data_IF_713408238715
#
_entry.id   IF_713408238715
#
_cell.length_a   1.000
_cell.length_b   1.000
_cell.length_c   1.000
_cell.angle_alpha   90.00
_cell.angle_beta   90.00
_cell.angle_gamma   90.00
#
_symmetry.space_group_name_H-M   'P 1'
#
loop_
_entity.id
_entity.type
_entity.pdbx_description
1 polymer ?
#
# COMPACT_ATOMS: atom_id res chain seq x y z
N UNK A 1 3.60 9.98 30.72
CA UNK A 1 2.73 8.07 30.47
C UNK A 1 3.74 6.93 31.05
N UNK A 2 5.42 7.20 31.42
CA UNK A 2 5.63 6.35 32.48
C UNK A 2 4.81 5.99 33.40
N UNK A 3 4.35 7.45 34.00
CA UNK A 3 3.87 7.65 35.34
C UNK A 3 2.11 6.88 35.32
N UNK A 4 1.24 6.77 34.19
CA UNK A 4 -0.18 6.17 34.01
C UNK A 4 0.17 4.14 34.53
N UNK A 5 -0.56 4.27 34.46
CA UNK A 5 -1.52 2.55 34.60
C UNK A 5 -1.06 1.92 32.79
N UNK A 6 -0.32 1.20 32.75
CA UNK A 6 -0.21 0.38 31.43
C UNK A 6 -1.65 0.26 30.58
N UNK A 7 -2.90 0.13 31.38
CA UNK A 7 -3.78 0.17 30.73
C UNK A 7 -4.27 1.36 30.03
N UNK A 8 -4.10 2.52 30.53
CA UNK A 8 -3.92 3.54 30.40
C UNK A 8 -3.11 4.15 28.77
N UNK A 9 -1.81 3.67 28.85
CA UNK A 9 -1.22 4.12 27.69
C UNK A 9 -1.66 3.47 26.52
N UNK A 10 -2.81 4.07 25.99
CA UNK A 10 -3.11 3.81 24.29
C UNK A 10 -3.48 5.32 23.42
N UNK A 11 -3.60 5.00 22.33
CA UNK A 11 -4.62 5.99 21.52
C UNK A 11 -5.36 6.74 21.96
N UNK A 12 -6.22 5.92 22.26
CA UNK A 12 -7.89 6.00 22.94
C UNK A 12 -7.32 7.69 24.18
N UNK A 13 -6.55 6.81 25.27
CA UNK A 13 -6.28 8.46 26.15
C UNK A 13 -5.59 9.21 25.72
N UNK A 14 -4.79 9.25 24.72
CA UNK A 14 -4.11 10.80 23.74
C UNK A 14 -5.30 11.61 23.23
N UNK A 15 -6.39 10.81 22.74
CA UNK A 15 -7.60 11.18 22.10
C UNK A 15 -8.41 12.08 23.56
N UNK A 16 -8.99 11.46 24.41
CA UNK A 16 -9.65 12.55 25.59
C UNK A 16 -8.64 13.69 26.02
N UNK A 17 -7.12 13.54 26.28
CA UNK A 17 -6.29 14.57 26.27
C UNK A 17 -6.14 15.36 25.36
N UNK A 18 -6.81 15.20 24.03
CA UNK A 18 -7.10 16.51 23.01
C UNK A 18 -8.05 16.86 23.08
N UNK A 19 -9.15 16.57 23.56
CA UNK A 19 -10.50 17.20 23.81
C UNK A 19 -10.76 17.63 25.13
N UNK A 20 -10.05 16.81 26.46
CA UNK A 20 -11.05 17.61 27.29
C UNK A 20 -9.41 18.54 28.26
N UNK A 21 -7.98 18.69 27.41
CA UNK A 21 -7.34 19.29 27.98
C UNK A 21 -7.24 21.09 27.53
N UNK A 22 -7.28 22.04 27.79
CA UNK A 22 -7.26 23.40 27.18
C UNK A 22 -5.39 23.36 26.96
N UNK A 23 -5.53 24.31 26.29
CA UNK A 23 -3.79 24.54 26.44
C UNK A 23 -3.00 25.01 27.75
N UNK A 24 -3.46 25.65 28.69
CA UNK A 24 -2.87 25.62 29.86
C UNK A 24 -3.05 24.61 30.64
N UNK A 25 -3.52 23.69 30.55
CA UNK A 25 -3.36 22.01 31.07
C UNK A 25 -2.20 21.35 30.56
N UNK A 26 -2.42 21.35 29.44
CA UNK A 26 -1.00 21.02 28.48
C UNK A 26 0.45 21.66 29.02
N UNK A 27 0.30 22.69 29.32
CA UNK A 27 1.43 23.29 29.84
C UNK A 27 1.88 23.14 31.18
N UNK A 28 0.84 22.91 31.77
CA UNK A 28 1.14 22.87 33.44
C UNK A 28 1.68 21.51 33.44
N UNK A 29 1.05 20.31 32.34
CA UNK A 29 1.58 18.70 32.56
C UNK A 29 3.17 18.73 31.83
N UNK A 30 3.02 19.44 31.32
CA UNK A 30 4.91 19.58 30.51
C UNK A 30 5.69 19.70 31.36
N UNK A 31 5.18 21.48 31.87
CA UNK A 31 6.30 21.92 33.04
C UNK A 31 7.10 21.54 33.81
N UNK A 32 5.96 19.99 34.81
CA UNK A 32 6.71 18.99 35.57
C UNK A 32 7.11 18.28 35.24
N UNK A 33 7.37 17.69 33.67
CA UNK A 33 8.42 16.89 33.09
C UNK A 33 9.87 17.68 33.31
N UNK A 34 11.06 16.48 33.61
CA UNK A 34 12.51 16.92 34.14
C UNK A 34 12.52 17.50 32.52
N UNK A 35 13.66 17.87 32.41
CA UNK A 35 14.24 18.59 30.86
C UNK A 35 15.08 17.58 29.94
N UNK A 36 15.00 16.47 30.78
CA UNK A 36 15.73 14.91 29.69
C UNK A 36 14.51 14.72 29.08
N UNK A 37 13.35 14.95 29.93
CA UNK A 37 12.35 13.64 29.27
C UNK A 37 11.93 14.27 27.49
N UNK A 38 11.82 13.62 26.89
CA UNK A 38 11.87 13.15 25.21
C UNK A 38 10.59 13.87 24.88
N UNK A 39 9.19 13.61 25.79
CA UNK A 39 8.08 14.95 25.28
C UNK A 39 8.18 16.26 25.97
N UNK A 40 9.12 16.72 26.16
CA UNK A 40 9.23 18.17 27.44
C UNK A 40 10.14 18.68 25.68
N UNK A 41 11.00 18.06 24.81
CA UNK A 41 11.37 18.30 23.57
C UNK A 41 11.17 18.73 23.07
N UNK A 42 9.86 18.10 22.97
CA UNK A 42 9.33 18.06 21.41
C UNK A 42 7.90 19.14 22.08
N UNK A 43 7.37 18.70 23.17
CA UNK A 43 6.30 20.30 23.06
C UNK A 43 7.13 21.58 23.20
N UNK A 44 8.17 21.64 23.61
CA UNK A 44 8.76 22.91 23.43
C UNK A 44 9.16 23.99 22.18
N UNK A 45 9.04 22.78 20.63
CA UNK A 45 9.02 23.10 19.34
C UNK A 45 7.72 23.81 19.29
N UNK A 46 6.50 23.02 19.79
CA UNK A 46 4.86 23.04 19.70
C UNK A 46 4.96 24.30 20.23
N UNK A 47 4.89 24.91 21.60
CA UNK A 47 5.45 25.75 22.47
C UNK A 47 5.91 27.20 21.60
N UNK A 48 7.27 26.94 21.00
CA UNK A 48 7.29 28.18 20.20
C UNK A 48 6.63 28.16 18.60
N UNK A 49 6.08 27.34 18.59
CA UNK A 49 5.43 27.69 16.88
C UNK A 49 4.57 28.56 16.86
N UNK A 50 4.01 29.50 16.08
CA UNK A 50 2.39 30.38 16.14
C UNK A 50 1.80 29.99 16.67
N UNK A 51 0.53 30.73 17.33
CA UNK A 51 -0.52 30.07 17.21
C UNK A 51 -1.95 29.39 15.99
N UNK A 52 -1.66 29.99 14.69
CA UNK A 52 -2.26 29.35 13.88
C UNK A 52 -1.73 27.76 13.78
N UNK A 53 -0.25 27.37 13.85
CA UNK A 53 0.02 26.48 13.31
C UNK A 53 -0.26 25.36 14.37
N UNK A 54 0.01 26.14 15.82
CA UNK A 54 -0.68 24.83 16.78
C UNK A 54 -2.05 24.66 17.20
N UNK A 55 -2.80 25.53 16.64
CA UNK A 55 -4.19 25.20 16.03
C UNK A 55 -4.59 24.18 14.99
N UNK A 56 -3.45 24.24 14.18
CA UNK A 56 -3.45 23.64 12.84
C UNK A 56 -3.48 22.33 13.26
N UNK A 57 -2.22 21.90 14.04
CA UNK A 57 -1.68 20.85 14.82
C UNK A 57 -2.49 20.14 15.50
N UNK A 58 -3.13 21.11 16.47
CA UNK A 58 -4.49 20.38 17.16
C UNK A 58 -5.62 19.50 16.55
N UNK A 59 -5.74 20.71 15.61
CA UNK A 59 -7.11 20.25 14.47
C UNK A 59 -6.64 18.92 14.09
N UNK A 60 -5.37 18.49 13.68
CA UNK A 60 -5.24 17.43 12.23
C UNK A 60 -4.61 16.42 13.36
N UNK A 61 -4.55 16.40 14.49
CA UNK A 61 -4.14 15.14 15.51
C UNK A 61 -5.67 15.04 15.61
N UNK A 62 -6.81 15.71 16.15
CA UNK A 62 -7.56 15.30 16.44
C UNK A 62 -8.79 14.61 15.26
N UNK A 63 -8.25 15.15 14.26
CA UNK A 63 -9.29 14.96 12.86
C UNK A 63 -8.91 13.06 12.22
N UNK A 64 -7.35 12.92 12.70
CA UNK A 64 -6.45 11.68 13.02
C UNK A 64 -7.02 10.60 13.52
N UNK A 65 -7.51 10.92 14.70
CA UNK A 65 -8.18 10.06 15.99
C UNK A 65 -9.31 10.25 16.38
N UNK A 66 -10.13 10.75 15.44
CA UNK A 66 -11.51 10.93 15.61
C UNK A 66 -12.03 9.48 15.59
N UNK A 67 -11.49 8.31 14.71
CA UNK A 67 -12.02 6.75 15.30
C UNK A 67 -12.25 6.12 16.88
N UNK A 68 -11.43 6.82 17.75
CA UNK A 68 -11.10 6.81 19.23
C UNK A 68 -12.23 7.37 19.86
N UNK A 69 -13.28 8.00 19.36
CA UNK A 69 -14.34 8.42 19.23
C UNK A 69 -15.46 7.29 19.85
N UNK A 70 -15.00 6.13 19.33
CA UNK A 70 -15.67 4.75 19.12
C UNK A 70 -15.03 4.08 20.58
N UNK A 71 -16.10 3.67 21.57
CA UNK A 71 -15.33 3.10 22.54
C UNK A 71 -15.16 2.23 22.24
N UNK A 72 -15.71 0.71 21.45
CA UNK A 72 -15.21 -0.21 20.57
C UNK A 72 -13.88 -0.87 20.00
N UNK A 73 -13.28 0.60 19.51
CA UNK A 73 -11.82 1.40 19.29
C UNK A 73 -11.13 1.06 19.83
N UNK A 74 -11.75 1.89 21.29
CA UNK A 74 -10.85 2.15 23.11
C UNK A 74 -10.81 0.77 23.31
N UNK A 75 -11.45 -0.62 23.23
CA UNK A 75 -11.41 -1.63 24.19
C UNK A 75 -10.88 -2.34 23.23
N UNK A 76 -10.77 -2.35 21.43
CA UNK A 76 -10.11 -3.63 20.57
C UNK A 76 -8.25 -2.81 20.84
N UNK A 77 -8.00 -1.11 21.29
CA UNK A 77 -6.90 -1.03 20.95
C UNK A 77 -5.84 -0.83 22.68
N UNK A 78 -6.87 -1.60 23.53
CA UNK A 78 -6.58 -1.07 24.66
C UNK A 78 -5.21 -2.04 25.38
N UNK A 79 -5.47 -3.20 25.12
CA UNK A 79 -4.65 -4.10 25.33
C UNK A 79 -3.89 -5.33 23.87
N UNK A 80 -2.69 -5.70 24.14
CA UNK A 80 -2.13 -6.63 23.19
C UNK A 80 -2.31 -8.08 23.63
N UNK A 81 -3.21 -8.14 22.48
CA UNK A 81 -3.59 -9.71 22.57
C UNK A 81 -2.62 -10.54 21.62
N UNK A 82 -1.30 -10.39 20.95
CA UNK A 82 -0.64 -11.28 20.68
C UNK A 82 0.68 -10.14 20.14
N UNK A 83 1.93 -11.15 19.84
CA UNK A 83 3.12 -10.88 19.65
C UNK A 83 3.15 -10.58 18.31
N UNK A 84 3.60 -9.41 17.80
CA UNK A 84 3.62 -8.82 16.53
C UNK A 84 4.66 -9.92 15.95
N UNK A 85 5.82 -9.90 15.99
CA UNK A 85 6.87 -10.77 15.88
C UNK A 85 6.69 -12.09 15.69
N UNK A 86 5.60 -12.73 16.77
CA UNK A 86 5.72 -14.27 16.93
C UNK A 86 5.29 -15.16 15.48
N UNK A 87 4.99 -14.80 14.31
CA UNK A 87 5.28 -15.34 13.08
C UNK A 87 6.29 -15.43 12.57
N UNK A 88 7.30 -14.93 13.03
CA UNK A 88 8.86 -15.27 12.56
C UNK A 88 9.41 -16.29 12.99
N UNK A 89 8.57 -16.81 14.16
CA UNK A 89 9.49 -18.07 14.93
C UNK A 89 8.62 -19.40 15.40
N UNK A 90 7.00 -18.66 14.87
CA UNK A 90 6.23 -20.00 15.20
C UNK A 90 5.44 -20.51 13.84
N UNK A 91 4.90 -21.20 13.45
CA UNK A 91 3.95 -21.33 12.31
C UNK A 91 2.40 -20.98 12.77
N UNK A 92 2.18 -20.00 12.80
CA UNK A 92 0.99 -19.46 12.80
C UNK A 92 -0.01 -18.44 11.08
N UNK A 93 -0.88 -18.20 12.03
CA UNK A 93 -1.51 -18.01 10.38
C UNK A 93 -2.68 -16.29 11.17
N UNK A 94 -2.23 -15.12 10.47
CA UNK A 94 -3.49 -14.44 11.31
C UNK A 94 -4.13 -13.90 10.14
N UNK A 95 -5.66 -13.83 10.39
CA UNK A 95 -6.74 -14.06 9.34
C UNK A 95 -7.07 -12.28 10.20
N UNK A 96 -6.69 -11.05 8.93
CA UNK A 96 -7.28 -9.94 9.47
C UNK A 96 -7.89 -9.54 8.27
N UNK A 97 -9.74 -9.26 9.07
CA UNK A 97 -10.93 -9.42 8.19
C UNK A 97 -10.92 -7.46 8.63
N UNK A 98 -11.21 -6.55 7.31
CA UNK A 98 -11.43 -5.51 7.24
C UNK A 98 -12.77 -5.25 6.20
N UNK A 99 -13.75 -4.27 7.09
CA UNK A 99 -14.96 -3.82 5.97
C UNK A 99 -14.16 -3.13 5.11
N UNK A 100 -14.77 -2.97 3.92
CA UNK A 100 -14.91 -2.54 2.47
C UNK A 100 -15.55 -1.67 2.46
N UNK A 101 -16.44 -1.69 2.80
CA UNK A 101 -17.78 -0.15 3.13
C UNK A 101 -17.66 0.46 3.87
N UNK A 102 -17.06 0.65 4.77
CA UNK A 102 -16.63 1.79 5.59
C UNK A 102 -15.29 1.89 6.26
N UNK A 103 -14.78 3.08 5.30
CA UNK A 103 -13.53 3.48 5.43
C UNK A 103 -12.84 4.35 6.38
N UNK A 104 -13.49 4.38 7.30
CA UNK A 104 -13.52 4.71 8.76
C UNK A 104 -12.34 4.25 9.72
N UNK A 105 -11.85 3.21 9.36
CA UNK A 105 -11.37 2.14 9.77
C UNK A 105 -9.79 1.65 9.45
N UNK A 106 -10.02 2.61 8.00
CA UNK A 106 -8.84 2.42 7.16
C UNK A 106 -7.50 2.97 7.75
N UNK A 107 -7.65 3.84 8.49
CA UNK A 107 -6.34 3.89 9.60
C UNK A 107 -5.80 2.82 10.61
N UNK A 108 -6.48 2.28 11.59
CA UNK A 108 -6.34 1.16 12.27
C UNK A 108 -5.68 0.35 11.25
N UNK A 109 -6.12 -0.08 10.12
CA UNK A 109 -5.73 -1.62 9.34
C UNK A 109 -4.44 -0.71 8.79
N UNK A 110 -4.04 0.80 8.36
CA UNK A 110 -2.94 0.82 8.01
C UNK A 110 -1.76 1.03 9.43
N UNK A 111 -2.32 1.15 10.60
CA UNK A 111 -1.41 1.28 11.61
C UNK A 111 -0.99 -0.32 12.08
N UNK A 112 -2.22 -1.29 12.27
CA UNK A 112 -1.78 -2.43 12.48
C UNK A 112 -0.45 -3.02 11.24
N UNK A 113 -0.69 -2.82 10.01
CA UNK A 113 -0.14 -3.57 8.92
C UNK A 113 1.60 -3.21 9.08
N UNK A 114 1.48 -1.49 9.58
CA UNK A 114 2.76 -0.95 9.35
C UNK A 114 3.79 -1.41 10.99
N UNK A 115 2.96 -1.16 11.70
CA UNK A 115 3.62 -1.74 13.08
C UNK A 115 3.81 -3.33 13.03
N UNK A 116 3.19 -4.44 12.36
CA UNK A 116 3.42 -5.82 11.68
C UNK A 116 4.90 -6.09 11.00
N UNK A 117 4.85 -4.53 10.18
CA UNK A 117 6.30 -4.70 9.36
C UNK A 117 7.50 -4.40 9.52
N UNK A 118 7.60 -3.43 10.43
CA UNK A 118 8.13 -2.60 11.65
C UNK A 118 8.71 -3.47 12.46
N UNK A 119 8.27 -4.30 13.12
CA UNK A 119 8.43 -5.54 14.33
C UNK A 119 8.87 -6.42 13.85
N UNK A 120 8.61 -7.52 12.59
CA UNK A 120 8.78 -8.39 12.09
C UNK A 120 10.53 -7.66 11.63
N UNK A 121 10.93 -6.98 10.61
CA UNK A 121 12.44 -6.37 10.54
C UNK A 121 13.00 -5.78 11.92
N UNK A 122 12.41 -5.22 12.90
CA UNK A 122 13.07 -5.04 13.83
C UNK A 122 13.58 -6.38 14.35
N UNK A 123 12.97 -7.49 14.58
CA UNK A 123 12.92 -9.03 15.00
C UNK A 123 13.95 -9.47 14.08
N UNK A 124 13.86 -9.45 13.16
CA UNK A 124 15.22 -9.98 12.23
C UNK A 124 16.24 -9.67 12.25
N UNK A 125 16.52 -8.29 12.49
CA UNK A 125 17.67 -7.62 12.31
C UNK A 125 18.60 -8.01 13.92
N UNK A 126 17.33 -7.54 15.10
CA UNK A 126 18.10 -7.57 16.39
C UNK A 126 18.38 -8.92 16.79
N UNK A 127 17.56 -9.69 16.38
CA UNK A 127 17.05 -11.38 17.17
C UNK A 127 18.17 -12.86 16.24
N UNK A 128 18.40 -12.23 15.23
CA UNK A 128 18.95 -13.13 14.40
C UNK A 128 20.33 -12.97 13.44
N UNK A 129 21.74 -13.63 13.73
CA UNK A 129 22.65 -13.09 13.36
C UNK A 129 22.74 -13.42 11.70
N UNK A 130 21.79 -13.43 10.93
CA UNK A 130 21.88 -13.66 9.49
C UNK A 130 20.85 -12.80 9.46
N UNK A 131 20.29 -11.72 10.27
CA UNK A 131 19.29 -10.94 9.77
C UNK A 131 17.68 -11.42 9.25
N UNK A 132 17.85 -12.31 8.98
CA UNK A 132 16.19 -12.80 8.64
C UNK A 132 15.35 -14.15 9.69
N UNK A 133 14.62 -13.66 9.17
CA UNK A 133 13.58 -14.90 10.27
C UNK A 133 13.75 -16.07 10.31
N UNK A 134 13.55 -16.91 11.14
CA UNK A 134 14.06 -18.22 10.86
C UNK A 134 12.80 -18.94 10.35
N UNK A 135 11.49 -18.56 10.42
CA UNK A 135 10.66 -18.84 9.59
C UNK A 135 9.76 -17.56 8.81
N UNK A 136 9.95 -18.17 6.90
CA UNK A 136 9.44 -17.32 6.50
C UNK A 136 7.41 -16.70 6.28
N UNK A 137 7.81 -15.46 6.71
CA UNK A 137 6.19 -14.63 6.45
C UNK A 137 6.03 -14.61 5.03
N UNK A 138 4.57 -15.14 4.96
CA UNK A 138 4.11 -14.76 3.67
C UNK A 138 2.95 -13.60 4.13
N UNK A 139 2.95 -12.41 3.36
CA UNK A 139 1.73 -11.25 3.68
C UNK A 139 0.70 -11.54 2.40
N UNK A 140 -0.52 -11.90 2.69
CA UNK A 140 -1.20 -12.34 1.63
C UNK A 140 -2.01 -10.90 1.52
N UNK A 141 -2.00 -10.08 0.88
CA UNK A 141 -2.59 -8.27 1.22
C UNK A 141 -3.63 -8.87 -0.21
N UNK A 142 -5.11 -9.33 0.42
CA UNK A 142 -6.26 -9.29 -0.75
C UNK A 142 -6.80 -7.80 -0.65
N UNK A 143 -7.14 -7.16 -2.09
CA UNK A 143 -8.26 -6.14 -2.41
C UNK A 143 -6.75 -5.06 -1.44
N UNK A 144 -5.62 -4.95 -1.53
CA UNK A 144 -4.79 -3.89 -1.44
C UNK A 144 -4.95 -2.55 -1.00
N UNK A 145 -5.53 -2.01 -2.05
CA UNK A 145 -6.20 -0.46 -1.84
C UNK A 145 -7.03 -0.32 -0.86
N UNK A 146 -7.82 -1.07 -0.75
CA UNK A 146 -8.73 -1.13 0.48
C UNK A 146 -8.47 -1.38 2.03
N UNK A 147 -6.99 -1.91 2.26
CA UNK A 147 -6.39 -1.83 3.51
C UNK A 147 -5.90 -0.39 3.93
N UNK A 148 -6.10 0.51 3.09
CA UNK A 148 -5.49 2.28 3.64
C UNK A 148 -4.11 2.33 2.94
N UNK A 149 -3.64 3.59 3.15
CA UNK A 149 -2.05 3.46 3.09
C UNK A 149 -1.01 3.20 4.01
N UNK A 150 -0.56 2.45 3.61
CA UNK A 150 0.48 1.71 4.38
C UNK A 150 1.63 2.56 4.12
N UNK A 151 2.16 3.27 4.81
CA UNK A 151 3.01 4.35 4.91
C UNK A 151 4.33 3.41 4.60
N UNK A 152 5.11 4.33 3.81
CA UNK A 152 6.46 4.09 3.03
C UNK A 152 6.35 2.49 2.80
N UNK A 153 5.31 2.11 2.40
CA UNK A 153 5.00 0.73 1.93
C UNK A 153 6.01 0.44 0.70
N UNK A 154 6.42 1.15 -0.66
CA UNK A 154 7.09 1.27 -1.37
C UNK A 154 8.49 0.73 -0.95
N UNK A 155 9.14 1.23 0.08
CA UNK A 155 10.16 1.04 0.59
C UNK A 155 10.29 -0.13 1.88
N UNK A 156 9.35 -0.97 2.31
CA UNK A 156 9.10 -1.79 3.18
C UNK A 156 8.66 -3.31 1.71
N UNK A 157 8.17 -3.03 0.92
CA UNK A 157 8.02 -4.48 -0.25
C UNK A 157 9.41 -4.49 -0.68
N UNK A 158 10.32 -3.28 -0.74
CA UNK A 158 11.74 -3.44 -1.65
C UNK A 158 12.78 -4.46 -0.55
N UNK A 159 12.74 -3.69 0.38
CA UNK A 159 14.01 -4.25 1.90
C UNK A 159 13.22 -5.79 2.63
N UNK A 160 12.20 -5.84 2.49
CA UNK A 160 11.65 -7.15 3.27
C UNK A 160 12.21 -8.82 3.51
N UNK A 161 12.75 -8.88 1.75
CA UNK A 161 12.65 -9.64 0.92
C UNK A 161 14.28 -10.92 1.74
N UNK A 162 15.05 -9.74 2.14
CA UNK A 162 16.42 -10.51 2.56
C UNK A 162 15.99 -10.73 4.68
N UNK A 163 14.77 -10.22 4.61
CA UNK A 163 14.38 -10.99 5.96
C UNK A 163 13.16 -12.16 6.17
N UNK A 164 13.62 -12.91 5.28
CA UNK A 164 12.37 -13.73 4.71
C UNK A 164 10.95 -13.50 4.89
N UNK A 165 10.74 -12.45 4.77
CA UNK A 165 9.37 -11.50 4.39
C UNK A 165 8.86 -11.74 3.14
N UNK A 166 7.97 -12.31 2.38
CA UNK A 166 7.19 -11.95 1.09
C UNK A 166 5.71 -11.45 1.07
N UNK A 167 5.50 -10.67 0.10
CA UNK A 167 4.64 -10.14 -0.09
C UNK A 167 3.87 -9.90 -1.47
N UNK A 168 2.70 -10.66 -1.59
CA UNK A 168 1.87 -10.84 -2.52
C UNK A 168 0.44 -10.14 -2.16
N UNK A 169 0.51 -8.82 -3.12
CA UNK A 169 -0.41 -8.04 -3.47
C UNK A 169 -1.72 -8.18 -4.49
N UNK A 170 -2.83 -7.97 -4.18
CA UNK A 170 -4.04 -8.21 -5.00
C UNK A 170 -4.87 -7.34 -5.22
N UNK A 171 -4.91 -6.48 -6.13
CA UNK A 171 -5.71 -5.45 -6.56
C UNK A 171 -6.54 -5.91 -7.70
N UNK A 172 -7.99 -5.00 -8.28
CA UNK A 172 -9.03 -5.61 -9.23
C UNK A 172 -8.16 -4.76 -10.57
N UNK A 173 -7.32 -3.08 -10.13
CA UNK A 173 -7.42 -2.56 -11.25
C UNK A 173 -6.16 -1.31 -11.09
N UNK A 174 -5.18 -1.07 -11.70
CA UNK A 174 -4.26 -0.07 -11.81
C UNK A 174 -5.10 1.38 -10.78
N UNK A 175 -6.21 1.44 -11.55
CA UNK A 175 -6.31 3.19 -11.01
C UNK A 175 -6.82 2.95 -9.41
N UNK A 176 -7.60 1.97 -9.11
CA UNK A 176 -7.49 2.09 -7.44
C UNK A 176 -6.13 1.72 -6.81
N UNK A 177 -5.11 1.34 -7.32
CA UNK A 177 -3.89 1.49 -6.91
C UNK A 177 -3.01 2.85 -6.98
N UNK A 178 -3.16 3.31 -8.12
CA UNK A 178 -2.50 4.35 -8.27
C UNK A 178 -3.40 5.90 -7.37
N UNK A 179 -4.61 5.62 -7.08
CA UNK A 179 -5.29 6.46 -5.99
C UNK A 179 -4.96 6.40 -4.91
N UNK A 180 -4.75 4.77 -4.46
CA UNK A 180 -4.17 4.73 -3.01
C UNK A 180 -2.60 5.18 -3.00
N UNK A 181 -1.82 5.00 -3.71
CA UNK A 181 -0.28 5.24 -3.76
C UNK A 181 0.02 6.10 -4.89
N UNK A 182 -0.26 7.48 -4.94
CA UNK A 182 -0.22 8.48 -6.19
C UNK A 182 1.39 8.52 -5.94
N UNK A 183 1.63 9.75 -6.71
CA UNK A 183 2.83 10.01 -7.28
C UNK A 183 4.42 9.21 -8.29
N UNK A 184 3.32 8.12 -8.60
CA UNK A 184 4.17 7.21 -9.51
C UNK A 184 4.33 5.98 -8.03
N UNK A 185 4.26 6.25 -6.81
CA UNK A 185 4.59 5.14 -6.02
C UNK A 185 4.07 3.64 -6.58
N UNK A 186 2.87 3.68 -7.17
CA UNK A 186 2.25 2.36 -7.41
C UNK A 186 3.15 1.61 -8.70
N UNK A 187 3.98 2.49 -9.50
CA UNK A 187 4.90 1.69 -9.78
C UNK A 187 5.95 0.92 -8.96
N UNK A 188 6.51 1.98 -8.48
CA UNK A 188 7.28 1.19 -7.31
C UNK A 188 7.11 -0.08 -6.99
N UNK A 189 5.66 -0.40 -6.57
CA UNK A 189 5.26 -1.24 -5.55
C UNK A 189 5.32 -2.48 -6.44
N UNK A 190 4.87 -1.92 -7.65
CA UNK A 190 4.75 -3.70 -9.29
C UNK A 190 5.88 -3.42 -9.53
N UNK A 191 6.82 -2.68 -9.52
CA UNK A 191 8.46 -2.70 -9.86
C UNK A 191 9.05 -3.73 -8.87
N UNK A 192 8.63 -3.55 -7.26
CA UNK A 192 9.35 -4.52 -6.82
C UNK A 192 8.81 -6.05 -6.84
N UNK A 193 7.73 -6.64 -7.21
CA UNK A 193 6.80 -7.75 -7.60
C UNK A 193 7.66 -8.46 -8.34
N UNK A 194 8.64 -9.12 -8.08
CA UNK A 194 9.58 -10.08 -9.04
C UNK A 194 8.05 -11.01 -10.27
N UNK A 195 7.22 -11.83 -9.65
CA UNK A 195 6.28 -12.19 -10.39
C UNK A 195 4.59 -11.31 -10.60
N UNK A 196 4.26 -11.30 -11.63
CA UNK A 196 3.14 -10.33 -11.97
C UNK A 196 2.04 -11.38 -12.53
N UNK A 197 1.12 -11.52 -11.87
CA UNK A 197 -0.24 -12.38 -12.48
C UNK A 197 -1.21 -11.33 -13.15
N UNK A 198 -1.33 -11.28 -14.07
CA UNK A 198 -3.25 -10.54 -15.00
C UNK A 198 -3.87 -12.20 -15.13
N UNK A 199 -5.34 -11.82 -14.33
CA UNK A 199 -6.09 -13.06 -14.84
C UNK A 199 -7.37 -12.08 -15.84
N UNK A 200 -6.99 -11.16 -16.47
CA UNK A 200 -8.25 -10.70 -17.37
C UNK A 200 -8.15 -8.99 -16.47
N UNK A 201 -8.91 -8.00 -17.41
CA UNK A 201 -9.02 -6.61 -16.65
C UNK A 201 -10.20 -5.78 -17.59
N UNK A 202 -11.33 -5.60 -17.35
CA UNK A 202 -12.24 -4.57 -18.25
C UNK A 202 -11.84 -3.09 -17.86
N UNK A 203 -10.98 -2.58 -17.38
CA UNK A 203 -10.46 -1.39 -17.64
C UNK A 203 -8.84 -1.10 -18.37
N UNK A 204 -9.18 0.27 -19.63
CA UNK A 204 -8.49 0.52 -20.48
C UNK A 204 -7.15 0.88 -19.62
N UNK A 205 -6.74 1.17 -18.36
CA UNK A 205 -5.65 1.64 -18.06
C UNK A 205 -4.97 0.17 -17.34
N UNK A 206 -5.52 -0.71 -16.81
CA UNK A 206 -4.33 -1.85 -16.81
C UNK A 206 -4.80 -2.70 -18.03
N UNK A 207 -5.41 -2.75 -18.43
CA UNK A 207 -4.88 -3.22 -20.21
C UNK A 207 -3.72 -2.50 -20.95
N UNK A 208 -4.13 -1.26 -21.33
CA UNK A 208 -2.53 -0.76 -21.69
C UNK A 208 -1.27 -1.32 -20.81
N UNK A 209 -1.48 -0.99 -19.55
CA UNK A 209 -0.52 -1.39 -19.08
C UNK A 209 0.06 -2.82 -19.43
N UNK A 210 -0.48 -4.10 -19.09
CA UNK A 210 -0.36 -4.80 -19.33
C UNK A 210 0.23 -5.38 -20.88
N UNK A 211 -0.41 -4.59 -21.68
CA UNK A 211 -0.56 -4.65 -23.11
C UNK A 211 1.11 -3.93 -23.22
N UNK A 212 1.97 -3.19 -23.07
CA UNK A 212 2.78 -2.42 -23.04
C UNK A 212 4.47 -3.33 -22.49
N UNK A 213 3.81 -4.08 -21.06
CA UNK A 213 4.88 -4.65 -20.12
C UNK A 213 4.91 -6.34 -21.38
N UNK A 214 4.02 -6.75 -22.12
CA UNK A 214 3.98 -8.42 -22.13
C UNK A 214 4.91 -7.62 -24.10
N UNK A 215 5.13 -6.71 -23.96
CA UNK A 215 5.81 -6.20 -25.52
C UNK A 215 5.67 -6.29 -26.86
N UNK A 216 6.42 -6.38 -28.03
CA UNK A 216 6.26 -6.43 -29.10
C UNK A 216 6.59 -7.48 -29.84
N UNK A 217 5.61 -8.33 -30.49
CA UNK A 217 6.17 -9.48 -30.95
C UNK A 217 6.45 -8.93 -32.91
N UNK A 218 6.46 -9.55 -33.92
CA UNK A 218 6.77 -9.49 -35.28
C UNK A 218 5.34 -10.21 -35.68
N UNK A 219 5.31 -9.83 -36.95
CA UNK A 219 3.99 -10.05 -37.40
C UNK A 219 4.19 -10.06 -39.01
N UNK A 220 3.61 -11.66 -40.07
CA UNK A 220 4.12 -11.53 -41.02
C UNK A 220 3.08 -10.94 -41.61
N UNK A 221 2.10 -9.86 -42.59
CA UNK A 221 1.33 -9.37 -43.16
C UNK A 221 1.24 -9.84 -44.65
N UNK A 222 0.48 -10.63 -44.67
CA UNK A 222 0.61 -11.00 -47.08
C UNK A 222 -0.99 -10.26 -46.91
N UNK A 223 -0.46 -9.42 -48.34
CA UNK A 223 -1.62 -8.66 -48.54
C UNK A 223 -1.87 -8.92 -49.84
N UNK A 224 -3.18 -9.84 -50.29
CA UNK A 224 -3.68 -10.31 -51.81
C UNK A 224 -4.28 -8.68 -52.23
N UNK A 225 -3.88 -8.68 -53.70
CA UNK A 225 -4.89 -7.70 -54.92
C UNK A 225 -4.83 -8.44 -55.36
N UNK A 226 -6.38 -8.51 -55.77
CA UNK A 226 -7.11 -8.95 -57.17
C UNK A 226 -7.38 -8.14 -57.76
N UNK A 227 -7.02 -7.45 -59.37
CA UNK A 227 -7.61 -6.72 -60.33
C UNK A 227 -8.80 -7.46 -60.92
N UNK A 228 -9.98 -7.51 -60.86
CA UNK A 228 -11.00 -8.12 -61.55
C UNK A 228 -11.27 -7.13 -62.71
N UNK A 229 -10.95 -7.35 -63.76
CA UNK A 229 -11.31 -6.61 -65.43
C UNK A 229 -12.61 -6.90 -65.24
N UNK A 230 -13.49 -6.70 -65.33
CA UNK A 230 -15.16 -6.45 -66.11
C UNK A 230 -15.32 -6.56 -67.38
N UNK A 231 -14.34 -6.19 -68.36
CA UNK A 231 -14.84 -5.62 -69.84
C UNK A 231 -13.19 -6.28 -70.85
N UNK A 232 -12.72 -7.29 -70.38
CA UNK A 232 -11.51 -7.87 -71.20
C UNK A 232 -12.11 -9.87 -71.58
N UNK A 233 -13.13 -9.77 -72.84
CA UNK A 233 -12.62 -11.23 -72.79
C UNK A 233 -11.67 -11.83 -73.33
N UNK A 234 -10.50 -11.90 -73.41
CA UNK A 234 -9.38 -12.11 -73.90
C UNK A 234 -8.18 -12.58 -72.79
N UNK A 235 -8.50 -11.90 -71.72
CA UNK A 235 -7.25 -12.19 -70.58
C UNK A 235 -7.91 -12.97 -69.61
N UNK A 236 -7.26 -14.18 -69.65
CA UNK A 236 -7.82 -15.07 -68.22
C UNK A 236 -6.84 -15.42 -67.32
N UNK A 237 -5.84 -14.77 -67.18
CA UNK A 237 -4.75 -14.45 -66.15
C UNK A 237 -5.20 -13.17 -65.34
N UNK A 238 -5.71 -13.83 -64.21
CA UNK A 238 -5.91 -12.69 -63.08
C UNK A 238 -5.03 -12.20 -62.22
N UNK A 239 -4.62 -10.34 -62.87
CA UNK A 239 -3.35 -9.93 -62.10
C UNK A 239 -4.00 -10.32 -60.71
N UNK A 240 -2.98 -11.26 -60.38
CA UNK A 240 -2.65 -11.50 -58.80
C UNK A 240 -0.87 -10.67 -58.30
N UNK A 241 -1.36 -10.33 -57.21
CA UNK A 241 -0.57 -8.92 -56.47
C UNK A 241 -0.05 -9.88 -54.82
N UNK A 242 0.43 -10.48 -54.35
CA UNK A 242 0.75 -10.83 -53.02
C UNK A 242 2.00 -10.03 -52.96
N UNK A 243 1.59 -9.57 -51.89
CA UNK A 243 2.68 -8.31 -51.30
C UNK A 243 2.85 -8.84 -49.34
N UNK A 244 3.86 -9.36 -49.42
CA UNK A 244 3.93 -9.79 -47.66
C UNK A 244 5.06 -8.60 -47.63
N UNK A 245 4.91 -8.47 -46.26
CA UNK A 245 5.36 -7.52 -45.35
C UNK A 245 5.23 -7.78 -43.93
N UNK A 246 6.73 -7.21 -43.23
CA UNK A 246 6.66 -7.78 -41.80
C UNK A 246 6.75 -6.34 -41.21
N UNK A 247 6.01 -6.72 -39.93
CA UNK A 247 5.22 -5.42 -38.92
C UNK A 247 5.73 -5.91 -37.57
N UNK A 248 5.43 -5.16 -37.09
CA UNK A 248 5.21 -4.99 -35.42
C UNK A 248 4.49 -4.92 -34.78
N UNK A 249 3.86 -5.73 -33.84
CA UNK A 249 2.56 -5.76 -33.38
C UNK A 249 2.62 -5.75 -31.76
N UNK A 250 1.80 -5.50 -30.89
CA UNK A 250 2.03 -5.74 -29.53
C UNK A 250 1.78 -7.31 -29.29
N UNK A 251 2.32 -8.07 -28.46
CA UNK A 251 2.01 -9.21 -28.23
C UNK A 251 0.49 -9.83 -27.85
N UNK A 252 0.10 -9.33 -27.02
CA UNK A 252 -1.34 -8.66 -26.73
C UNK A 252 -1.96 -7.47 -26.83
N UNK A 253 -2.34 -7.45 -27.69
CA UNK A 253 -3.47 -6.33 -27.67
C UNK A 253 -4.90 -6.17 -26.35
N UNK A 254 -5.16 -4.86 -26.30
CA UNK A 254 -5.92 -4.59 -25.33
C UNK A 254 -7.60 -5.35 -25.45
N UNK A 255 -7.70 -5.59 -26.06
CA UNK A 255 -9.18 -6.90 -26.49
C UNK A 255 -9.19 -7.86 -26.02
N UNK A 256 -7.48 -8.17 -26.29
CA UNK A 256 -7.56 -9.63 -25.95
C UNK A 256 -7.06 -10.02 -24.23
N UNK A 257 -6.73 -8.56 -23.48
CA UNK A 257 -6.79 -8.35 -21.97
C UNK A 257 -7.92 -8.64 -21.39
#
# INVERSE_FOLDING_TARGET
DIERNPEDRNLGAVYEILIDLTAQDLENIFSVLPRTHPAKKAYSIYQKSDSKVRADTMAGLGTRLQVFQSQKICDITAADDFVFSQMGWEKCAYFVIISDQDSTFRFLSSLFFSFLFVNLVRAADDKTEERALPIGVNFILDEFPNIGMIPDFKMKISTVRSRNIRISVIFQNIAQLENRYPKNEWLEIIGNCDTQIALGCNDPMTAAFISERTGLTTIEAVSESKHLHTWRFTDYTPDYKETSSVGKRQLMNLDEI
#
